data_IF_087150396178
#
_entry.id   IF_087150396178
#
_cell.length_a   1.000
_cell.length_b   1.000
_cell.length_c   1.000
_cell.angle_alpha   90.00
_cell.angle_beta   90.00
_cell.angle_gamma   90.00
#
_symmetry.space_group_name_H-M   'P 1'
#
loop_
_entity.id
_entity.type
_entity.pdbx_description
1 polymer ?
#
# COMPACT_ATOMS: atom_id res chain seq x y z
N UNK A 1 19.90 1.04 8.41
CA UNK A 1 19.84 0.51 6.47
C UNK A 1 18.16 -0.53 6.70
N UNK A 2 17.60 -0.99 7.36
CA UNK A 2 16.67 -1.81 7.20
C UNK A 2 15.38 -1.27 7.33
N UNK A 3 15.13 -0.29 8.54
CA UNK A 3 14.09 0.62 8.63
C UNK A 3 13.74 1.05 7.13
N UNK A 4 14.78 1.80 6.91
CA UNK A 4 14.43 3.09 5.61
C UNK A 4 13.93 1.77 4.44
N UNK A 5 14.55 0.74 3.87
CA UNK A 5 14.07 -0.04 2.75
C UNK A 5 12.33 -0.36 2.93
N UNK A 6 11.97 -0.41 4.70
CA UNK A 6 11.15 -0.77 4.79
C UNK A 6 10.07 0.04 4.77
N UNK A 7 10.19 1.06 4.92
CA UNK A 7 9.82 2.38 4.88
C UNK A 7 9.22 3.05 3.67
N UNK A 8 10.59 2.97 2.55
CA UNK A 8 10.25 3.08 1.28
C UNK A 8 9.74 1.86 0.89
N UNK A 9 9.55 0.57 0.93
CA UNK A 9 8.51 0.00 0.09
C UNK A 9 7.34 -0.18 0.82
N UNK A 10 6.95 0.34 1.64
CA UNK A 10 5.39 0.01 2.40
C UNK A 10 4.70 1.59 1.79
N UNK A 11 6.04 3.51 1.58
CA UNK A 11 5.03 3.94 0.66
C UNK A 11 5.46 3.45 -0.79
N UNK A 12 5.80 2.96 -1.56
CA UNK A 12 5.45 2.56 -2.87
C UNK A 12 4.46 1.77 -2.64
N UNK A 13 4.50 0.63 -2.19
CA UNK A 13 3.38 -0.22 -1.99
C UNK A 13 2.14 0.45 -1.92
N UNK A 14 1.79 1.61 -0.73
CA UNK A 14 1.04 2.64 -0.76
C UNK A 14 0.61 3.32 -1.90
N UNK A 15 1.71 4.14 -2.35
CA UNK A 15 1.40 4.96 -3.47
C UNK A 15 0.79 3.67 -5.00
N UNK A 16 1.32 2.77 -4.89
CA UNK A 16 0.76 1.96 -6.05
C UNK A 16 -0.59 1.16 -6.12
N UNK A 17 -1.10 1.35 -4.65
CA UNK A 17 -2.52 1.09 -4.18
C UNK A 17 -3.40 2.60 -4.58
N UNK A 18 -2.79 3.28 -4.29
CA UNK A 18 -3.97 4.78 -4.46
C UNK A 18 -3.64 5.04 -5.87
N UNK A 19 -2.44 4.86 -6.91
CA UNK A 19 -2.71 4.97 -8.22
C UNK A 19 -3.39 4.28 -9.17
N UNK A 20 -3.21 2.81 -8.43
CA UNK A 20 -4.59 1.56 -9.67
C UNK A 20 -5.51 1.69 -8.74
N UNK A 21 -6.30 1.93 -8.07
CA UNK A 21 -7.28 2.41 -7.82
C UNK A 21 -8.33 0.96 -7.68
N UNK A 22 -7.76 -0.37 -7.92
CA UNK A 22 -8.26 -1.39 -7.27
C UNK A 22 -7.36 -2.26 -6.30
N UNK A 23 -7.62 -2.89 -5.54
CA UNK A 23 -6.68 -4.46 -5.25
C UNK A 23 -7.36 -5.26 -5.50
N UNK A 24 -6.13 -6.20 -6.16
CA UNK A 24 -6.40 -7.29 -6.76
C UNK A 24 -5.71 -8.98 -6.05
N UNK A 25 -6.82 -8.96 -5.18
CA UNK A 25 -6.36 -9.75 -4.18
C UNK A 25 -5.91 -11.03 -4.89
N UNK A 26 -5.85 -11.82 -5.67
CA UNK A 26 -6.09 -12.83 -6.21
C UNK A 26 -6.11 -12.40 -7.97
N UNK A 27 -5.44 -13.25 -8.90
CA UNK A 27 -5.41 -12.96 -10.38
C UNK A 27 -5.64 -14.55 -10.47
N UNK A 28 -5.96 -15.22 -10.18
CA UNK A 28 -6.43 -16.94 -10.73
C UNK A 28 -8.15 -16.46 -10.44
N UNK A 29 -9.13 -15.87 -9.66
CA UNK A 29 -9.99 -15.77 -9.59
C UNK A 29 -10.61 -14.20 -9.94
N UNK A 30 -10.46 -14.13 -11.56
CA UNK A 30 -10.79 -12.88 -12.14
C UNK A 30 -12.49 -13.05 -12.38
N UNK A 31 -13.20 -12.65 -11.49
CA UNK A 31 -15.02 -13.37 -11.55
C UNK A 31 -15.38 -11.44 -11.45
N UNK A 32 -16.22 -11.15 -12.53
CA UNK A 32 -16.39 -9.97 -12.71
C UNK A 32 -17.07 -9.37 -11.19
N UNK A 33 -16.46 -8.64 -10.42
CA UNK A 33 -17.03 -7.62 -8.96
C UNK A 33 -15.83 -8.10 -7.87
N UNK A 34 -14.41 -9.31 -8.31
CA UNK A 34 -13.41 -9.57 -7.39
C UNK A 34 -12.23 -8.43 -7.32
N UNK A 35 -12.51 -7.16 -7.95
CA UNK A 35 -11.82 -5.50 -7.74
C UNK A 35 -12.42 -4.63 -6.30
N UNK A 36 -11.63 -5.04 -5.38
CA UNK A 36 -11.70 -4.28 -3.86
C UNK A 36 -11.27 -2.59 -4.85
N UNK A 37 -12.13 -1.91 -5.14
CA UNK A 37 -12.23 -0.92 -5.95
C UNK A 37 -12.50 0.70 -5.19
N UNK A 38 -11.64 1.99 -5.49
CA UNK A 38 -12.29 3.28 -4.61
C UNK A 38 -11.98 3.20 -3.57
N UNK A 39 -12.85 2.85 -2.45
CA UNK A 39 -12.74 3.58 -1.03
C UNK A 39 -11.73 2.81 -0.15
N UNK A 40 -12.10 1.37 -0.16
CA UNK A 40 -10.98 0.49 -0.44
C UNK A 40 -9.94 0.50 -0.63
N UNK A 41 -9.35 0.73 -1.58
CA UNK A 41 -8.12 1.37 -2.10
C UNK A 41 -7.59 2.44 -1.27
N UNK A 42 -8.22 3.11 -1.32
CA UNK A 42 -7.80 4.25 -1.01
C UNK A 42 -7.58 4.60 0.67
N UNK A 43 -8.31 3.78 1.65
CA UNK A 43 -7.96 3.05 3.33
C UNK A 43 -6.43 2.14 3.18
N UNK A 44 -6.40 1.34 2.41
CA UNK A 44 -5.08 0.24 2.15
C UNK A 44 -4.19 1.31 1.91
N UNK A 45 -4.25 1.90 1.20
CA UNK A 45 -3.14 2.57 0.48
C UNK A 45 -2.41 4.10 1.57
N UNK A 46 -3.60 4.81 2.17
CA UNK A 46 -3.09 5.48 3.19
C UNK A 46 -2.66 4.83 4.13
N UNK A 47 -2.85 3.38 4.80
CA UNK A 47 -2.14 2.87 5.85
C UNK A 47 -0.88 2.41 5.47
N UNK A 48 -0.87 1.96 4.39
CA UNK A 48 0.53 1.61 3.88
C UNK A 48 1.69 2.85 3.56
N UNK A 49 1.37 3.98 3.65
CA UNK A 49 2.10 5.35 3.56
C UNK A 49 2.25 5.78 4.90
N UNK A 50 0.98 5.76 5.62
CA UNK A 50 0.98 6.17 7.35
C UNK A 50 2.07 5.27 7.71
N UNK A 51 2.32 4.17 7.27
CA UNK A 51 3.48 2.90 8.26
C UNK A 51 4.51 3.49 7.43
N UNK A 52 4.81 3.81 6.36
CA UNK A 52 6.49 3.89 5.70
C UNK A 52 6.60 5.15 6.27
N UNK A 53 5.56 6.54 6.27
CA UNK A 53 6.41 7.33 7.34
C UNK A 53 6.74 7.15 8.41
N UNK A 54 6.00 6.24 9.02
CA UNK A 54 6.32 6.21 10.69
C UNK A 54 7.75 5.45 10.89
N UNK A 55 8.44 4.30 10.29
CA UNK A 55 9.37 3.78 9.43
C UNK A 55 10.38 4.59 9.32
N UNK A 56 10.36 5.51 8.40
CA UNK A 56 11.24 6.17 7.91
C UNK A 56 11.39 7.56 9.12
N UNK A 57 10.46 7.26 9.70
CA UNK A 57 10.55 8.79 11.42
C UNK A 57 11.25 7.72 12.36
N UNK A 58 11.20 6.88 12.31
CA UNK A 58 11.52 5.69 13.31
C UNK A 58 13.15 5.59 13.44
N UNK A 59 13.75 4.95 11.92
CA UNK A 59 14.74 4.90 11.26
C UNK A 59 16.13 6.37 11.63
N UNK A 60 15.21 7.25 11.88
CA UNK A 60 16.03 8.93 12.49
C UNK A 60 16.33 8.59 13.81
N UNK A 61 15.62 7.65 14.90
CA UNK A 61 16.67 7.55 16.39
C UNK A 61 17.40 6.83 15.97
#
# INVERSE_FOLDING_TARGET
MGLVLVGLLLIAVGVFSLVGGEIWVSRLTVGEGQGIGGTAALVVGGIFIGLGAFFLKESRK
#
